data_IF_428389961443
#
_entry.id   IF_428389961443
#
_cell.length_a   1.000
_cell.length_b   1.000
_cell.length_c   1.000
_cell.angle_alpha   90.00
_cell.angle_beta   90.00
_cell.angle_gamma   90.00
#
_symmetry.space_group_name_H-M   'P 1'
#
loop_
_entity.id
_entity.type
_entity.pdbx_description
1 polymer ?
#
# COMPACT_ATOMS: atom_id res chain seq x y z
N UNK A 1 -31.71 -47.57 -26.82
CA UNK A 1 -31.70 -46.87 -25.56
C UNK A 1 -30.62 -46.75 -25.52
N UNK A 2 -29.45 -45.50 -25.76
CA UNK A 2 -28.57 -45.65 -25.93
C UNK A 2 -27.22 -44.90 -24.72
N UNK A 3 -26.26 -45.55 -24.93
CA UNK A 3 -25.33 -45.89 -23.23
C UNK A 3 -25.03 -44.36 -23.54
N UNK A 4 -24.73 -43.71 -24.22
CA UNK A 4 -24.16 -42.01 -23.70
C UNK A 4 -24.80 -41.46 -23.47
N UNK A 5 -26.03 -40.75 -22.61
CA UNK A 5 -26.48 -40.21 -22.29
C UNK A 5 -26.26 -39.71 -20.41
N UNK A 6 -25.93 -41.21 -20.08
CA UNK A 6 -25.81 -41.41 -18.62
C UNK A 6 -24.57 -41.01 -18.18
N UNK A 7 -23.37 -41.60 -19.14
CA UNK A 7 -22.39 -41.18 -18.38
C UNK A 7 -21.83 -39.68 -18.83
N UNK A 8 -22.34 -38.78 -19.45
CA UNK A 8 -22.46 -37.36 -20.05
C UNK A 8 -22.79 -36.39 -18.79
N UNK A 9 -23.94 -37.25 -17.96
CA UNK A 9 -24.74 -36.50 -17.06
C UNK A 9 -23.98 -36.58 -15.95
N UNK A 10 -23.23 -37.79 -15.40
CA UNK A 10 -22.27 -38.12 -14.64
C UNK A 10 -21.12 -37.48 -14.08
N UNK A 11 -20.54 -36.77 -15.60
CA UNK A 11 -19.47 -36.47 -15.75
C UNK A 11 -20.09 -34.98 -15.38
N UNK A 12 -20.95 -34.30 -16.00
CA UNK A 12 -21.10 -32.65 -15.43
C UNK A 12 -21.81 -32.48 -14.06
N UNK A 13 -22.56 -33.72 -13.32
CA UNK A 13 -23.29 -33.63 -11.86
C UNK A 13 -21.37 -33.71 -11.37
N UNK A 14 -20.89 -34.25 -11.71
CA UNK A 14 -19.42 -34.50 -10.64
C UNK A 14 -18.77 -33.54 -10.79
N UNK A 15 -18.34 -32.80 -12.15
CA UNK A 15 -17.65 -31.52 -12.16
C UNK A 15 -18.39 -30.73 -11.76
N UNK A 16 -19.70 -30.32 -11.54
CA UNK A 16 -20.48 -29.37 -10.82
C UNK A 16 -19.95 -29.32 -9.04
N UNK A 17 -20.28 -31.00 -8.78
CA UNK A 17 -20.26 -31.12 -7.18
C UNK A 17 -18.47 -30.67 -6.68
N UNK A 18 -17.38 -31.27 -7.41
CA UNK A 18 -16.28 -30.56 -7.28
C UNK A 18 -15.84 -29.46 -7.58
N UNK A 19 -16.57 -28.66 -8.05
CA UNK A 19 -16.74 -27.05 -8.65
C UNK A 19 -17.44 -26.28 -7.35
N UNK A 20 -18.58 -27.16 -6.87
CA UNK A 20 -19.22 -26.66 -5.73
C UNK A 20 -17.78 -26.78 -4.48
N UNK A 21 -17.53 -27.83 -4.23
CA UNK A 21 -16.51 -28.07 -3.01
C UNK A 21 -15.41 -27.19 -3.39
N UNK A 22 -14.92 -26.96 -3.85
CA UNK A 22 -13.73 -26.07 -4.23
C UNK A 22 -14.34 -24.81 -4.39
N UNK A 23 -15.85 -24.17 -4.21
CA UNK A 23 -16.09 -22.58 -3.92
C UNK A 23 -16.11 -22.86 -2.39
N UNK A 24 -16.79 -23.59 -1.76
CA UNK A 24 -17.13 -23.54 -0.27
C UNK A 24 -15.66 -24.05 0.41
N UNK A 25 -14.64 -24.33 0.06
CA UNK A 25 -13.57 -24.75 0.97
C UNK A 25 -12.78 -23.53 0.98
N UNK A 26 -13.04 -22.37 -0.23
CA UNK A 26 -12.45 -21.52 0.45
C UNK A 26 -12.62 -20.43 1.61
N UNK A 27 -13.76 -20.45 2.00
CA UNK A 27 -13.93 -19.30 3.33
C UNK A 27 -13.15 -20.39 4.66
N UNK A 28 -13.69 -21.88 4.39
CA UNK A 28 -13.13 -22.92 5.50
C UNK A 28 -11.08 -22.53 5.69
N UNK A 29 -11.14 -22.67 4.53
CA UNK A 29 -9.26 -22.41 4.45
C UNK A 29 -8.83 -21.03 5.23
N UNK A 30 -9.61 -19.87 4.43
CA UNK A 30 -9.02 -18.59 4.52
C UNK A 30 -9.18 -18.02 6.57
N UNK A 31 -10.20 -19.34 6.98
CA UNK A 31 -10.37 -19.32 8.41
C UNK A 31 -9.73 -20.02 8.98
N UNK A 32 -9.27 -21.09 8.71
CA UNK A 32 -8.55 -21.98 9.38
C UNK A 32 -6.89 -21.65 9.87
N UNK A 33 -6.66 -21.83 11.22
CA UNK A 33 -5.61 -21.51 11.22
C UNK A 33 -4.13 -22.35 11.24
N UNK A 34 -4.40 -23.64 10.53
CA UNK A 34 -3.35 -23.93 10.20
C UNK A 34 -2.55 -22.95 8.68
N UNK A 35 -3.70 -22.76 8.05
CA UNK A 35 -3.75 -22.27 6.73
C UNK A 35 -3.06 -20.53 6.89
N UNK A 36 -4.23 -20.01 8.24
CA UNK A 36 -3.29 -18.70 8.69
C UNK A 36 -1.70 -19.08 8.88
N UNK A 37 -1.65 -19.90 9.73
CA UNK A 37 0.27 -19.78 10.18
C UNK A 37 0.82 -20.03 8.97
N UNK A 38 0.63 -20.72 8.09
CA UNK A 38 1.68 -21.05 6.74
C UNK A 38 1.62 -20.09 6.08
N UNK A 39 0.45 -19.14 5.92
CA UNK A 39 0.52 -18.22 4.91
C UNK A 39 1.69 -16.42 5.89
N UNK A 40 1.43 -16.94 7.24
CA UNK A 40 2.20 -16.26 8.41
C UNK A 40 4.06 -16.37 8.15
N UNK A 41 4.05 -17.45 8.33
CA UNK A 41 5.50 -18.06 7.98
C UNK A 41 5.76 -18.05 5.94
N UNK A 42 5.46 -17.83 5.56
CA UNK A 42 5.16 -17.12 4.35
C UNK A 42 5.52 -15.71 3.73
N UNK A 43 4.79 -15.20 4.44
CA UNK A 43 5.31 -14.08 5.23
C UNK A 43 6.70 -13.18 5.53
N UNK A 44 6.74 -13.82 6.57
CA UNK A 44 8.19 -13.99 7.04
C UNK A 44 9.01 -14.72 6.30
N UNK A 45 8.80 -15.62 5.41
CA UNK A 45 10.13 -15.59 4.15
C UNK A 45 10.37 -15.11 3.38
N UNK A 46 9.11 -14.30 2.79
CA UNK A 46 8.65 -13.17 1.63
C UNK A 46 9.87 -11.80 2.29
N UNK A 47 9.33 -11.38 3.36
CA UNK A 47 10.11 -10.44 4.37
C UNK A 47 11.46 -10.89 4.31
N UNK A 48 12.17 -11.68 4.53
CA UNK A 48 13.57 -12.02 4.73
C UNK A 48 13.93 -11.58 3.13
N UNK A 49 13.69 -12.61 2.07
CA UNK A 49 14.06 -12.92 0.68
C UNK A 49 14.35 -11.43 0.24
N UNK A 50 13.20 -10.66 0.47
CA UNK A 50 13.03 -9.22 -0.15
C UNK A 50 14.06 -8.64 0.65
N UNK A 51 14.41 -8.54 2.05
CA UNK A 51 15.49 -7.49 2.56
C UNK A 51 17.24 -8.15 2.02
N UNK A 52 17.06 -9.30 1.81
CA UNK A 52 17.96 -9.96 1.46
C UNK A 52 18.26 -9.50 -0.35
N UNK A 53 17.34 -9.48 -1.11
CA UNK A 53 17.44 -8.73 -2.37
C UNK A 53 17.55 -8.21 -2.79
N UNK A 54 16.71 -6.89 -2.04
CA UNK A 54 16.85 -5.46 -1.72
C UNK A 54 18.10 -4.90 -0.67
N UNK A 55 18.86 -5.36 -0.48
CA UNK A 55 19.58 -4.92 0.36
C UNK A 55 21.06 -4.14 -0.82
N UNK A 56 20.85 -2.73 0.12
CA UNK A 56 22.04 -1.60 -0.57
C UNK A 56 21.44 -1.46 -1.82
N UNK A 57 19.47 -1.98 -1.94
CA UNK A 57 19.47 -1.32 -3.30
C UNK A 57 18.40 0.11 -3.02
N UNK A 58 18.53 1.12 -3.89
CA UNK A 58 17.51 2.02 -3.66
C UNK A 58 15.88 1.82 -3.58
N UNK A 59 15.33 2.59 -2.70
CA UNK A 59 13.88 2.18 -2.27
C UNK A 59 13.13 2.13 -2.95
N UNK A 60 13.40 3.41 -4.41
CA UNK A 60 12.59 3.67 -5.24
C UNK A 60 13.56 4.59 -6.65
N UNK A 61 13.10 4.01 -7.42
CA UNK A 61 13.58 4.35 -9.12
C UNK A 61 13.29 6.11 -8.81
N UNK A 62 14.97 6.73 -9.26
CA UNK A 62 15.35 8.35 -9.27
C UNK A 62 15.16 8.60 -10.56
N UNK A 63 14.72 9.59 -11.01
CA UNK A 63 14.54 10.20 -12.48
C UNK A 63 15.59 11.47 -12.42
N UNK A 64 15.72 11.40 -13.82
CA UNK A 64 16.01 12.98 -13.95
C UNK A 64 15.34 14.62 -13.55
N UNK A 65 16.19 15.49 -13.52
CA UNK A 65 14.71 16.90 -13.68
C UNK A 65 14.18 16.70 -14.76
N UNK A 66 14.58 17.05 -16.27
CA UNK A 66 14.24 16.47 -17.18
C UNK A 66 12.84 16.12 -17.19
N UNK A 67 12.60 15.12 -16.79
CA UNK A 67 11.89 13.99 -16.44
C UNK A 67 10.54 14.25 -15.99
N UNK A 68 10.73 15.39 -14.97
CA UNK A 68 9.98 15.78 -14.00
C UNK A 68 8.27 16.18 -15.39
N UNK A 69 7.27 15.47 -14.24
CA UNK A 69 6.04 16.10 -15.16
C UNK A 69 5.43 17.27 -15.08
N UNK A 70 5.51 17.90 -16.10
CA UNK A 70 4.67 19.37 -16.38
C UNK A 70 3.56 19.62 -15.55
N UNK A 71 2.46 18.53 -15.53
CA UNK A 71 1.47 19.27 -13.97
C UNK A 71 1.58 17.61 -13.35
N UNK A 72 1.44 18.31 -12.05
CA UNK A 72 1.32 17.63 -10.89
C UNK A 72 0.09 18.03 -10.38
N UNK A 73 -1.05 16.52 -10.43
CA UNK A 73 -2.24 16.89 -9.87
C UNK A 73 -2.41 16.82 -8.10
N UNK A 74 -3.09 17.62 -7.77
CA UNK A 74 -3.72 17.53 -6.61
C UNK A 74 -4.48 16.41 -5.92
N UNK A 75 -4.02 15.74 -5.38
CA UNK A 75 -5.59 15.14 -4.91
C UNK A 75 -6.03 15.29 -3.63
N UNK A 76 -7.25 14.63 -3.78
CA UNK A 76 -8.56 16.50 -2.87
C UNK A 76 -8.82 17.75 -3.19
N UNK A 77 -8.46 18.33 -1.95
CA UNK A 77 -8.36 19.72 -1.89
C UNK A 77 -7.22 20.26 -2.01
N UNK A 78 -7.13 21.27 -2.68
CA UNK A 78 -5.87 22.65 -2.73
C UNK A 78 -6.00 23.57 -1.73
N UNK A 79 -7.65 23.75 -1.51
CA UNK A 79 -7.60 24.97 -0.07
C UNK A 79 -8.45 24.16 0.87
N UNK A 80 -8.08 23.32 2.17
CA UNK A 80 -9.09 23.20 2.78
C UNK A 80 -9.67 23.88 3.61
N UNK A 81 -10.90 24.05 3.84
CA UNK A 81 -11.88 24.83 4.43
C UNK A 81 -11.73 24.72 6.10
N UNK A 82 -11.05 23.85 6.26
CA UNK A 82 -11.08 23.18 7.51
C UNK A 82 -10.82 25.05 8.55
N UNK A 83 -11.44 25.11 9.90
CA UNK A 83 -11.16 26.10 10.59
C UNK A 83 -9.56 25.74 11.20
N UNK A 84 -8.87 24.73 11.83
CA UNK A 84 -7.92 24.70 12.68
C UNK A 84 -6.85 24.67 11.50
N UNK A 85 -6.74 23.96 10.45
CA UNK A 85 -6.22 24.21 8.77
C UNK A 85 -5.72 25.75 8.48
N UNK A 86 -6.89 26.24 8.55
CA UNK A 86 -6.82 27.96 8.08
C UNK A 86 -6.46 28.29 9.54
N UNK A 87 -6.58 28.62 10.46
CA UNK A 87 -6.02 29.05 11.66
C UNK A 87 -4.19 28.92 11.71
N UNK A 88 -3.55 27.52 11.15
CA UNK A 88 -2.55 27.08 11.11
C UNK A 88 -2.17 28.20 9.93
N UNK A 89 -2.63 28.12 8.87
CA UNK A 89 -2.34 28.59 7.62
C UNK A 89 -1.91 30.55 7.52
N UNK A 90 -3.27 30.95 8.12
CA UNK A 90 -2.62 32.29 8.73
C UNK A 90 -1.45 32.81 9.76
N UNK A 91 -0.97 31.61 10.35
CA UNK A 91 0.06 31.85 11.14
C UNK A 91 0.94 31.09 10.83
N UNK A 92 0.82 31.08 9.52
CA UNK A 92 2.47 30.66 8.61
C UNK A 92 3.12 29.20 9.61
N UNK A 93 1.94 28.24 9.86
CA UNK A 93 1.91 27.20 10.70
C UNK A 93 2.88 27.05 12.17
N UNK A 94 3.03 28.39 12.45
CA UNK A 94 4.41 28.58 13.40
C UNK A 94 3.44 27.44 14.66
N UNK A 95 2.62 27.15 15.09
CA UNK A 95 2.22 26.49 16.35
C UNK A 95 1.96 25.10 15.56
N UNK A 96 1.91 24.86 13.74
CA UNK A 96 1.98 23.15 13.96
C UNK A 96 2.85 22.53 14.20
N UNK A 97 2.40 21.10 15.14
CA UNK A 97 3.37 20.21 15.87
C UNK A 97 3.03 18.65 14.84
N UNK A 98 4.17 18.00 14.60
CA UNK A 98 4.29 16.59 14.77
C UNK A 98 4.44 16.15 15.34
N UNK A 99 3.41 15.14 15.74
CA UNK A 99 3.32 14.02 17.37
C UNK A 99 3.98 12.49 16.52
N UNK A 100 5.12 12.64 17.29
CA UNK A 100 5.95 10.69 17.34
C UNK A 100 5.65 10.41 18.36
N UNK A 101 4.84 8.96 18.23
CA UNK A 101 4.09 7.80 18.62
C UNK A 101 3.94 6.50 18.78
N UNK A 102 3.42 6.13 19.27
CA UNK A 102 3.14 4.53 18.82
C UNK A 102 4.57 3.31 19.70
N UNK A 103 5.07 2.76 18.59
CA UNK A 103 5.51 1.94 18.72
C UNK A 103 6.95 2.89 19.35
N UNK A 104 7.67 3.42 19.71
CA UNK A 104 8.49 4.27 19.75
C UNK A 104 9.12 4.40 21.06
N UNK A 105 10.52 4.13 21.28
CA UNK A 105 11.34 4.05 22.97
C UNK A 105 11.01 5.60 23.19
N UNK A 106 10.95 6.66 22.52
CA UNK A 106 11.18 8.52 23.01
C UNK A 106 10.13 8.83 22.21
N UNK A 107 8.44 8.95 23.08
CA UNK A 107 7.92 9.83 22.06
C UNK A 107 8.15 11.63 22.08
N UNK A 108 7.59 12.07 21.26
CA UNK A 108 8.21 13.61 21.24
C UNK A 108 7.47 14.38 20.18
N UNK A 109 7.30 15.96 20.09
CA UNK A 109 6.50 16.58 19.27
C UNK A 109 7.43 17.61 18.73
N UNK A 110 7.83 17.79 17.50
CA UNK A 110 8.72 18.69 16.48
C UNK A 110 7.99 19.45 15.99
N UNK A 111 8.02 20.88 16.19
CA UNK A 111 7.59 22.26 15.31
C UNK A 111 8.12 22.03 13.79
N UNK A 112 7.33 22.71 13.23
CA UNK A 112 7.84 22.61 11.69
C UNK A 112 9.14 23.63 11.61
N UNK A 113 9.43 24.13 12.55
CA UNK A 113 10.89 24.86 12.06
C UNK A 113 11.96 23.89 12.70
N UNK A 114 11.89 23.16 13.74
CA UNK A 114 12.38 22.00 14.03
C UNK A 114 12.91 20.79 12.90
N UNK A 115 11.59 20.57 12.65
CA UNK A 115 12.01 19.31 11.23
C UNK A 115 12.78 20.35 9.83
N UNK A 116 12.30 21.36 9.73
CA UNK A 116 13.21 22.25 8.67
C UNK A 116 14.45 21.98 8.48
N UNK A 117 15.23 22.06 10.43
CA UNK A 117 16.54 22.47 10.72
C UNK A 117 16.76 21.07 10.52
N UNK A 118 16.38 19.88 10.53
CA UNK A 118 16.98 18.30 10.24
C UNK A 118 18.07 18.38 8.92
N UNK A 119 18.66 17.17 8.92
CA UNK A 119 19.46 17.08 7.68
C UNK A 119 18.22 16.57 6.28
N UNK A 120 18.27 17.47 5.04
CA UNK A 120 16.99 17.22 4.17
C UNK A 120 18.00 16.46 2.92
N UNK A 121 17.40 15.72 2.09
CA UNK A 121 17.65 15.51 0.98
C UNK A 121 16.74 15.35 0.10
N UNK A 122 17.04 15.75 -1.37
CA UNK A 122 16.01 15.48 -2.81
C UNK A 122 16.18 14.50 -3.04
N UNK A 123 15.00 14.33 -3.26
CA UNK A 123 14.43 12.64 -4.80
C UNK A 123 13.56 13.22 -5.33
N UNK A 124 13.53 12.71 -6.52
CA UNK A 124 12.77 12.72 -8.12
C UNK A 124 12.44 11.64 -8.24
N UNK A 125 10.92 11.47 -8.18
CA UNK A 125 10.57 9.93 -8.24
C UNK A 125 8.94 10.11 -8.70
N UNK A 126 8.43 8.81 -8.85
CA UNK A 126 7.32 8.93 -9.59
C UNK A 126 6.31 8.68 -8.35
N UNK A 127 5.15 9.52 -8.61
CA UNK A 127 3.90 9.31 -7.74
C UNK A 127 2.44 8.86 -8.29
N UNK A 128 2.28 7.41 -7.79
CA UNK A 128 1.22 7.09 -8.30
C UNK A 128 0.36 6.55 -7.49
N UNK A 129 -1.03 7.42 -8.18
CA UNK A 129 -1.98 7.77 -7.25
C UNK A 129 -3.31 6.63 -7.64
N UNK A 130 -3.67 6.31 -6.55
CA UNK A 130 -4.78 5.75 -6.90
C UNK A 130 -6.28 5.69 -7.65
N UNK A 131 -6.53 7.02 -7.76
CA UNK A 131 -6.92 7.75 -9.05
C UNK A 131 -6.41 7.12 -10.24
N UNK A 132 -6.19 6.66 -10.60
CA UNK A 132 -5.64 6.61 -11.95
C UNK A 132 -4.71 7.21 -12.66
N UNK A 133 -3.90 8.39 -12.25
CA UNK A 133 -2.69 9.21 -12.60
C UNK A 133 -1.88 8.95 -11.99
N UNK A 134 -0.40 9.26 -12.66
CA UNK A 134 0.82 9.24 -12.14
C UNK A 134 1.63 10.76 -12.52
N UNK A 135 2.42 11.03 -11.61
CA UNK A 135 3.52 12.09 -12.11
C UNK A 135 4.75 12.05 -11.38
N UNK A 136 5.64 12.36 -11.85
CA UNK A 136 7.00 12.58 -11.58
C UNK A 136 7.48 13.68 -10.73
N UNK A 137 6.82 13.68 -9.45
CA UNK A 137 8.08 15.02 -8.86
C UNK A 137 9.11 14.93 -7.93
N UNK A 138 9.99 16.21 -7.67
CA UNK A 138 10.88 16.73 -7.09
C UNK A 138 10.43 16.68 -5.41
N UNK A 139 10.71 15.90 -4.48
CA UNK A 139 10.69 15.84 -3.05
C UNK A 139 11.86 16.64 -2.34
#
# INVERSE_FOLDING_TARGET
MSPGAYARRGLVLGGAAAGALLLTGCNRLSQAPQALHLIDKAEGLTRRAQRLLLAGQPLAAEYRPSEISRVFKANGSIDPQDPAYRALAQNGFANWRLTIGGLVERPLSLSLAQLRALPARTQITRHDCVEGWSAIGQW
#
